data_IF_856310747194
#
_entry.id   IF_856310747194
#
_cell.length_a   1.000
_cell.length_b   1.000
_cell.length_c   1.000
_cell.angle_alpha   90.00
_cell.angle_beta   90.00
_cell.angle_gamma   90.00
#
_symmetry.space_group_name_H-M   'P 1'
#
loop_
_entity.id
_entity.type
_entity.pdbx_description
1 polymer ?
#
# COMPACT_ATOMS: atom_id res chain seq x y z
N UNK A 1 -17.63 -23.96 -2.39
CA UNK A 1 -16.88 -23.25 -1.83
C UNK A 1 -15.66 -22.71 -2.72
N UNK A 2 -15.50 -21.17 -2.86
CA UNK A 2 -14.28 -20.89 -3.71
C UNK A 2 -13.73 -20.59 -3.64
N UNK A 3 -12.93 -20.91 -3.52
CA UNK A 3 -10.69 -21.49 -3.63
C UNK A 3 -9.93 -19.74 -3.71
N UNK A 4 -11.30 -18.86 -4.35
CA UNK A 4 -10.41 -17.69 -4.02
C UNK A 4 -10.89 -16.79 -2.73
N UNK A 5 -12.16 -17.49 -2.19
CA UNK A 5 -12.39 -17.07 -0.60
C UNK A 5 -11.15 -17.02 0.41
N UNK A 6 -10.77 -18.30 0.00
CA UNK A 6 -9.63 -19.57 1.07
C UNK A 6 -7.91 -18.28 0.46
N UNK A 7 -7.85 -18.15 -0.67
CA UNK A 7 -6.87 -17.47 -1.02
C UNK A 7 -6.53 -15.84 -0.52
N UNK A 8 -7.60 -15.27 -0.28
CA UNK A 8 -7.96 -14.18 0.17
C UNK A 8 -7.77 -14.03 1.70
N UNK A 9 -8.59 -15.05 2.53
CA UNK A 9 -7.65 -14.46 4.02
C UNK A 9 -6.04 -15.01 3.80
N UNK A 10 -5.44 -15.76 3.14
CA UNK A 10 -3.60 -15.78 2.99
C UNK A 10 -3.26 -14.51 2.53
N UNK A 11 -3.86 -13.20 2.00
CA UNK A 11 -3.76 -12.55 1.06
C UNK A 11 -3.21 -11.02 1.29
N UNK A 12 -2.30 -10.26 0.69
CA UNK A 12 -1.33 -9.23 0.69
C UNK A 12 -2.72 -7.69 0.80
N UNK A 13 -4.12 -8.37 0.05
CA UNK A 13 -4.88 -7.18 0.06
C UNK A 13 -5.66 -7.03 1.64
N UNK A 14 -5.83 -8.22 2.32
CA UNK A 14 -6.31 -7.71 3.59
C UNK A 14 -5.25 -6.97 4.26
N UNK A 15 -3.97 -7.53 3.93
CA UNK A 15 -2.88 -6.56 4.58
C UNK A 15 -2.84 -4.64 4.13
N UNK A 16 -3.46 -4.72 3.11
CA UNK A 16 -3.42 -3.27 2.36
C UNK A 16 -4.48 -2.60 2.78
N UNK A 17 -5.87 -2.67 3.16
CA UNK A 17 -7.11 -2.65 3.51
C UNK A 17 -6.38 -2.58 5.20
N UNK A 18 -5.97 -3.20 5.59
CA UNK A 18 -5.34 -2.46 7.40
C UNK A 18 -4.19 -1.42 7.12
N UNK A 19 -3.34 -1.13 5.96
CA UNK A 19 -2.82 -0.46 5.92
C UNK A 19 -3.85 0.90 5.48
N UNK A 20 -4.58 1.16 5.45
CA UNK A 20 -5.22 2.64 5.09
C UNK A 20 -6.31 2.56 6.57
N UNK A 21 -6.53 1.29 7.56
CA UNK A 21 -7.07 1.68 8.47
C UNK A 21 -6.52 2.47 9.55
N UNK A 22 -7.24 3.64 10.22
CA UNK A 22 -6.21 4.58 11.49
C UNK A 22 -5.59 3.39 12.25
N UNK A 23 -4.69 4.12 12.87
CA UNK A 23 -4.67 2.88 14.06
C UNK A 23 -4.92 2.95 14.85
N UNK A 24 -5.49 3.62 15.29
CA UNK A 24 -6.75 3.48 16.55
C UNK A 24 -7.71 2.13 16.05
N UNK A 25 -7.85 1.83 14.99
CA UNK A 25 -8.74 0.25 14.63
C UNK A 25 -7.70 -0.43 14.08
N UNK A 26 -6.38 -0.96 14.75
CA UNK A 26 -5.49 -1.63 14.29
C UNK A 26 -4.37 -1.76 13.35
N UNK A 27 -4.38 -0.12 12.19
CA UNK A 27 -3.96 0.23 11.20
C UNK A 27 -2.23 -0.21 11.65
N UNK A 28 -1.23 0.29 10.36
CA UNK A 28 0.37 0.56 11.28
C UNK A 28 0.09 1.95 11.42
N UNK A 29 1.24 2.33 12.45
CA UNK A 29 1.79 3.49 12.34
C UNK A 29 1.61 4.51 11.12
N UNK A 30 1.61 5.94 11.21
CA UNK A 30 1.80 6.61 9.90
C UNK A 30 3.20 6.10 9.34
N UNK A 31 4.36 6.59 10.00
CA UNK A 31 5.63 6.36 10.11
C UNK A 31 5.86 4.74 8.89
N UNK A 32 5.29 3.52 10.21
CA UNK A 32 5.65 2.46 9.16
C UNK A 32 4.91 2.39 7.96
N UNK A 33 3.84 2.82 7.33
CA UNK A 33 3.21 3.12 6.32
C UNK A 33 4.20 3.62 5.24
N UNK A 34 4.83 4.80 5.81
CA UNK A 34 5.31 5.17 4.87
C UNK A 34 6.86 5.50 4.62
N UNK A 35 7.44 4.40 5.31
CA UNK A 35 8.37 3.81 5.10
C UNK A 35 8.82 2.41 3.95
N UNK A 36 7.31 1.65 4.42
CA UNK A 36 6.69 0.35 3.28
C UNK A 36 6.64 1.35 1.74
N UNK A 37 5.50 2.46 1.56
CA UNK A 37 5.93 3.11 0.56
C UNK A 37 7.02 3.20 -0.11
N UNK A 38 7.99 3.90 0.36
CA UNK A 38 8.91 4.66 -0.17
C UNK A 38 10.51 3.11 -0.24
N UNK A 39 10.14 2.42 0.36
CA UNK A 39 10.48 1.03 0.30
C UNK A 39 10.15 0.22 -1.29
N UNK A 40 8.52 0.28 -1.48
CA UNK A 40 8.31 -0.37 -2.66
C UNK A 40 8.60 0.51 -3.98
N UNK A 41 8.39 1.95 -3.73
CA UNK A 41 8.79 2.96 -4.71
C UNK A 41 9.94 2.97 -5.12
N UNK A 42 10.83 2.48 -4.27
CA UNK A 42 12.65 2.68 -4.45
C UNK A 42 12.67 1.10 -5.43
N UNK A 43 12.04 0.37 -4.74
CA UNK A 43 12.01 -1.03 -5.99
C UNK A 43 11.56 -0.96 -7.66
N UNK A 44 11.02 -0.22 -7.76
CA UNK A 44 10.36 0.11 -9.16
C UNK A 44 11.17 0.25 -9.94
N UNK A 45 11.13 0.31 -11.82
CA UNK A 45 11.22 0.61 -12.52
C UNK A 45 11.64 2.13 -12.89
N UNK A 46 12.64 2.63 -12.85
CA UNK A 46 12.57 4.30 -13.32
C UNK A 46 11.16 4.96 -13.76
N UNK A 47 10.45 4.41 -14.76
CA UNK A 47 9.70 4.78 -15.20
C UNK A 47 8.31 5.14 -14.52
N UNK A 48 8.06 3.68 -13.78
CA UNK A 48 7.09 3.32 -12.97
C UNK A 48 6.84 4.43 -11.94
N UNK A 49 8.03 4.70 -11.58
CA UNK A 49 8.69 5.65 -10.40
C UNK A 49 8.12 6.91 -10.55
N UNK A 50 8.70 7.31 -12.06
CA UNK A 50 8.10 9.06 -12.60
C UNK A 50 6.66 9.15 -11.61
N UNK A 51 6.07 7.90 -12.31
CA UNK A 51 4.68 8.20 -12.68
C UNK A 51 3.70 7.91 -11.24
N UNK A 52 4.17 7.48 -10.66
CA UNK A 52 4.06 7.07 -8.91
C UNK A 52 4.10 8.63 -8.53
N UNK A 53 5.25 9.08 -8.52
CA UNK A 53 5.59 10.66 -8.21
C UNK A 53 4.79 11.82 -8.92
N UNK A 54 4.70 11.68 -9.63
CA UNK A 54 3.74 12.61 -10.99
C UNK A 54 2.34 12.48 -10.31
N UNK A 55 1.34 10.96 -10.37
CA UNK A 55 0.63 11.12 -9.42
C UNK A 55 0.02 11.60 -7.91
N UNK A 56 1.66 11.44 -7.20
CA UNK A 56 1.09 12.04 -5.66
C UNK A 56 1.20 13.49 -6.21
N UNK A 57 1.79 13.92 -6.80
CA UNK A 57 2.23 15.55 -7.05
C UNK A 57 0.72 16.29 -7.18
N UNK A 58 -0.21 15.45 -8.04
CA UNK A 58 -1.54 15.70 -8.90
C UNK A 58 -2.34 16.01 -7.32
N UNK A 59 -2.17 14.88 -6.44
CA UNK A 59 -3.14 14.98 -5.78
C UNK A 59 -3.02 15.95 -4.40
N UNK A 60 -1.44 16.87 -4.16
CA UNK A 60 -1.14 17.35 -3.69
C UNK A 60 -1.73 18.61 -4.37
N UNK A 61 -1.76 19.15 -5.31
CA UNK A 61 -2.04 20.50 -6.00
C UNK A 61 -3.52 21.07 -5.41
#
# INVERSE_FOLDING_TARGET
>A
MSRLADRAKSYPLASFGAALLPPELGGPLPAQFVQRVDRYVTRLPATSRFAVRAGLASLAA
#
